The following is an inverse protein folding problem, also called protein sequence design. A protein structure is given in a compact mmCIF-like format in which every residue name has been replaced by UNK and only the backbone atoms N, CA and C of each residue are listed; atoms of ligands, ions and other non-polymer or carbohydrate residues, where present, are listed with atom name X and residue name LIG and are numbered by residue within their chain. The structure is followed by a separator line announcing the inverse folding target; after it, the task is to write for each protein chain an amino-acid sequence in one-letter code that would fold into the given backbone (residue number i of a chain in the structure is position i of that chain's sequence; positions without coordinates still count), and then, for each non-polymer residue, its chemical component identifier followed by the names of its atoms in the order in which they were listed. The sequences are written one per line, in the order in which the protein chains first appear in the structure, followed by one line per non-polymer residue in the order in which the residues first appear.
data_IF_240739945608
#
_entry.id   IF_240739945608
#
_cell.length_a   1.000
_cell.length_b   1.000
_cell.length_c   1.000
_cell.angle_alpha   90.00
_cell.angle_beta   90.00
_cell.angle_gamma   90.00
#
_symmetry.space_group_name_H-M   'P 1'
#
loop_
_entity.id
_entity.type
_entity.pdbx_description
1 polymer ?
#
# COMPACT_ATOMS: atom_id res chain seq x y z
N UNK A 1 14.38 12.87 0.85
CA UNK A 1 13.64 12.62 1.76
C UNK A 1 12.47 11.73 0.89
N UNK A 2 11.63 12.96 0.53
CA UNK A 2 10.34 12.77 -0.24
C UNK A 2 10.57 12.27 -1.29
N UNK A 3 11.70 12.29 -2.15
CA UNK A 3 12.25 11.81 -3.61
C UNK A 3 12.23 10.72 -3.48
N UNK A 4 13.03 9.97 -2.44
CA UNK A 4 13.54 8.67 -1.69
C UNK A 4 12.20 7.57 -2.00
N UNK A 5 11.09 8.18 -1.02
CA UNK A 5 10.04 7.31 -0.35
C UNK A 5 9.02 7.33 -2.07
N UNK A 6 8.77 8.37 -3.14
CA UNK A 6 8.46 8.89 -4.04
C UNK A 6 8.56 7.13 -5.13
N UNK A 7 10.07 7.45 -5.15
CA UNK A 7 10.75 6.70 -5.83
C UNK A 7 10.38 4.91 -5.54
N UNK A 8 10.18 4.65 -4.02
CA UNK A 8 9.59 3.53 -3.69
C UNK A 8 8.55 2.98 -3.53
N UNK A 9 7.45 3.93 -3.86
CA UNK A 9 6.57 3.84 -4.38
C UNK A 9 6.20 3.67 -5.82
N UNK A 10 6.86 4.48 -6.47
CA UNK A 10 6.90 3.70 -7.89
C UNK A 10 7.25 2.52 -8.14
N UNK A 11 8.56 1.95 -7.19
CA UNK A 11 9.03 0.67 -7.86
C UNK A 11 7.74 -0.38 -7.20
N UNK A 12 6.98 -0.31 -6.01
CA UNK A 12 6.16 -0.52 -5.74
C UNK A 12 4.94 -0.92 -6.55
N UNK A 13 4.48 0.03 -6.97
CA UNK A 13 3.52 0.25 -8.51
C UNK A 13 3.77 -0.78 -9.63
N UNK A 14 5.13 -0.09 -9.85
CA UNK A 14 5.38 -1.34 -10.85
C UNK A 14 5.64 -2.91 -10.43
N UNK A 15 6.19 -3.38 -9.35
CA UNK A 15 5.78 -4.41 -9.17
C UNK A 15 4.59 -5.21 -8.50
N UNK A 16 3.75 -4.50 -8.38
CA UNK A 16 2.28 -4.67 -8.22
C UNK A 16 1.64 -5.04 -9.82
N UNK A 17 1.73 -4.27 -10.65
CA UNK A 17 1.49 -4.37 -12.14
C UNK A 17 2.27 -5.95 -12.23
N UNK A 18 3.48 -6.38 -12.21
CA UNK A 18 3.87 -7.30 -12.61
C UNK A 18 2.94 -8.49 -11.60
N UNK A 19 3.04 -8.95 -10.66
CA UNK A 19 2.54 -9.86 -9.70
C UNK A 19 0.93 -9.73 -10.22
N UNK A 20 0.18 -8.48 -10.44
CA UNK A 20 -1.32 -8.52 -10.77
C UNK A 20 -1.40 -9.46 -11.91
N UNK A 21 -0.16 -9.84 -12.77
CA UNK A 21 -0.44 -10.68 -14.03
C UNK A 21 -0.39 -12.01 -13.75
N UNK A 22 1.44 -11.94 -12.34
CA UNK A 22 0.76 -13.64 -12.29
C UNK A 22 -0.08 -14.35 -11.20
N UNK A 23 -0.70 -13.57 -10.91
CA UNK A 23 -2.10 -13.57 -9.84
C UNK A 23 -3.27 -14.10 -10.76
N UNK A 24 -3.60 -13.42 -11.97
CA UNK A 24 -4.72 -13.86 -12.74
C UNK A 24 -4.20 -15.46 -13.71
N UNK A 25 -3.05 -15.38 -13.75
CA UNK A 25 -2.63 -16.56 -14.30
C UNK A 25 -2.55 -17.93 -12.86
N UNK A 26 -2.06 -17.52 -12.13
CA UNK A 26 -1.90 -18.44 -10.80
C UNK A 26 -2.03 -17.95 -9.56
N UNK A 27 -3.11 -18.46 -8.56
CA UNK A 27 -3.64 -17.97 -7.71
C UNK A 27 -2.83 -17.96 -6.41
N UNK A 28 -1.76 -18.60 -6.75
CA UNK A 28 -0.07 -18.89 -5.95
C UNK A 28 0.36 -18.19 -5.09
N UNK A 29 0.34 -16.97 -6.12
CA UNK A 29 0.56 -15.66 -5.68
C UNK A 29 -0.13 -14.40 -5.49
N UNK A 30 -1.58 -14.96 -4.74
CA UNK A 30 -2.52 -13.81 -4.37
C UNK A 30 -2.03 -13.28 -2.99
N UNK A 31 -0.94 -14.13 -2.04
CA UNK A 31 -0.48 -13.73 -0.41
C UNK A 31 0.81 -12.39 -0.91
N UNK A 32 1.33 -13.13 -1.45
CA UNK A 32 2.01 -11.74 -2.21
C UNK A 32 1.63 -10.37 -2.87
N UNK A 33 0.46 -10.40 -3.70
CA UNK A 33 0.08 -9.92 -4.18
C UNK A 33 -0.77 -8.68 -2.81
N UNK A 34 -1.18 -8.84 -2.19
CA UNK A 34 -2.34 -8.70 -0.78
C UNK A 34 -0.79 -8.19 0.18
N UNK A 35 0.39 -8.66 0.05
CA UNK A 35 0.86 -8.05 0.98
C UNK A 35 1.83 -7.06 0.16
N UNK A 36 1.83 -6.88 -1.21
CA UNK A 36 2.21 -5.34 -1.55
C UNK A 36 1.55 -4.54 -1.54
N UNK A 37 0.12 -4.52 -1.46
CA UNK A 37 -0.75 -3.59 -1.81
C UNK A 37 -0.94 -3.21 -0.72
N UNK A 38 -0.63 -3.99 0.99
CA UNK A 38 -0.56 -3.54 2.12
C UNK A 38 0.54 -2.43 2.29
N UNK A 39 1.63 -3.01 1.94
CA UNK A 39 2.61 -2.14 1.59
C UNK A 39 2.86 -0.68 1.13
N UNK A 40 2.07 -0.62 -0.33
CA UNK A 40 1.61 0.69 -0.93
C UNK A 40 0.67 1.56 -0.08
N UNK A 41 -0.34 0.73 0.59
CA UNK A 41 -0.87 1.62 1.52
C UNK A 41 -0.82 2.18 2.60
N UNK A 42 0.55 1.13 3.17
CA UNK A 42 1.51 2.07 4.55
C UNK A 42 2.28 3.33 4.32
N UNK A 43 2.67 3.11 2.52
CA UNK A 43 3.65 4.34 2.23
C UNK A 43 3.00 5.20 1.56
N UNK A 44 1.75 5.20 1.59
CA UNK A 44 0.36 6.28 0.93
C UNK A 44 -0.05 7.27 2.14
N UNK A 45 -0.52 6.34 3.16
CA UNK A 45 -0.54 6.95 4.38
C UNK A 45 0.45 8.01 4.70
N UNK A 46 1.66 7.12 5.06
CA UNK A 46 2.71 8.02 5.43
C UNK A 46 3.40 9.06 4.76
N UNK A 47 3.06 9.18 3.52
CA UNK A 47 3.43 10.28 3.06
C UNK A 47 2.05 11.76 3.04
N UNK A 48 1.16 10.66 3.32
CA UNK A 48 -0.01 12.05 2.92
C UNK A 48 -1.07 12.10 4.66
N UNK A 49 -0.38 13.53 5.56
CA UNK A 49 -0.97 13.76 6.63
C UNK A 49 -2.11 13.89 6.74
N UNK A 50 -3.33 14.11 5.71
CA UNK A 50 -4.63 13.86 5.70
C UNK A 50 -5.16 12.53 5.94
N UNK A 51 -4.78 11.48 5.43
CA UNK A 51 -5.02 10.17 5.70
C UNK A 51 -4.69 9.29 6.48
N UNK A 52 -3.39 10.11 7.38
CA UNK A 52 -3.26 9.76 8.41
C UNK A 52 -3.76 10.05 9.44
N UNK A 53 -4.13 11.42 9.29
CA UNK A 53 -5.48 11.97 10.25
C UNK A 53 -6.74 11.32 10.23
N UNK A 54 -6.76 10.82 9.08
CA UNK A 54 -9.01 10.04 9.19
C UNK A 54 -8.44 8.95 9.65
N UNK A 55 -6.98 8.16 9.57
CA UNK A 55 -7.33 6.83 10.09
C UNK A 55 -6.54 6.69 11.40
N UNK A 56 -6.07 7.91 12.42
CA UNK A 56 -6.18 8.13 13.44
C UNK A 56 -7.92 8.49 14.12
N UNK A 57 -8.20 9.96 13.45
CA UNK A 57 -9.91 9.84 13.90
C UNK A 57 -10.87 8.69 13.77
N UNK A 58 -10.84 7.49 12.65
CA UNK A 58 -11.27 6.93 12.80
C UNK A 58 -11.39 5.58 13.74
N UNK A 59 -9.82 5.37 14.08
CA UNK A 59 -9.47 4.54 14.88
C UNK A 59 -10.08 5.34 16.09
N UNK A 60 -10.12 6.21 16.75
CA UNK A 60 -10.43 7.00 18.29
C UNK A 60 -12.10 6.69 18.12
N UNK A 61 -13.15 6.61 17.02
CA UNK A 61 -14.22 6.84 17.24
C UNK A 61 -14.58 5.02 17.06
N UNK A 62 -13.83 4.47 16.42
CA UNK A 62 -13.75 2.93 16.84
C UNK A 62 -13.85 2.65 18.20
N UNK A 63 -13.21 3.03 19.34
CA UNK A 63 -13.36 2.67 20.39
C UNK A 63 -14.13 3.83 21.54
N UNK A 64 -14.29 4.33 20.89
CA UNK A 64 -15.97 5.09 21.46
C UNK A 64 -16.86 4.54 22.08
#
# INVERSE_FOLDING_TARGET
LEIEEKRKLQRLYAARAKIAWLVIEDRVYAPIFEALEQDIAELEVANDPIERARLIARSQRAKA
#
